data_IF_008763856278
#
_entry.id   IF_008763856278
#
_cell.length_a   1.000
_cell.length_b   1.000
_cell.length_c   1.000
_cell.angle_alpha   90.00
_cell.angle_beta   90.00
_cell.angle_gamma   90.00
#
_symmetry.space_group_name_H-M   'P 1'
#
loop_
_entity.id
_entity.type
_entity.pdbx_description
1 polymer ?
#
# COMPACT_ATOMS: atom_id res chain seq x y z
N UNK A 1 -13.49 -16.22 12.30
CA UNK A 1 -12.86 -16.75 11.23
C UNK A 1 -11.15 -16.42 12.13
N UNK A 2 -10.63 -17.77 11.69
CA UNK A 2 -8.85 -16.99 12.11
C UNK A 2 -8.42 -16.23 12.02
N UNK A 3 -8.02 -15.58 13.11
CA UNK A 3 -7.07 -14.22 13.36
C UNK A 3 -5.56 -14.49 12.71
N UNK A 4 -4.89 -13.38 11.83
CA UNK A 4 -3.44 -13.81 11.46
C UNK A 4 -3.13 -13.78 12.64
N UNK A 5 -1.36 -14.49 12.28
CA UNK A 5 -0.80 -14.02 13.40
C UNK A 5 0.47 -13.11 12.92
N UNK A 6 0.95 -12.27 13.44
CA UNK A 6 2.55 -11.68 13.07
C UNK A 6 3.56 -12.56 12.70
N UNK A 7 4.00 -11.92 11.37
CA UNK A 7 5.48 -13.09 10.56
C UNK A 7 6.14 -11.79 9.83
N UNK A 8 7.75 -12.65 9.90
CA UNK A 8 8.46 -12.01 9.06
C UNK A 8 9.14 -13.26 7.97
N UNK A 9 8.83 -12.56 6.61
CA UNK A 9 10.00 -13.42 5.62
C UNK A 9 10.20 -12.84 4.64
N UNK A 10 10.99 -13.57 3.46
CA UNK A 10 12.01 -12.87 2.62
C UNK A 10 11.16 -13.54 1.52
N UNK A 11 11.00 -12.49 0.21
CA UNK A 11 10.08 -12.85 -1.23
C UNK A 11 11.26 -13.36 -1.84
N UNK A 12 11.07 -13.74 -2.91
CA UNK A 12 11.95 -14.21 -3.73
C UNK A 12 13.23 -12.91 -4.78
N UNK A 13 12.59 -11.90 -4.31
CA UNK A 13 13.20 -10.58 -4.49
C UNK A 13 13.92 -10.11 -3.38
N UNK A 14 14.03 -10.88 -2.52
CA UNK A 14 15.48 -10.24 -1.24
C UNK A 14 14.54 -9.46 -0.64
N UNK A 15 13.79 -9.18 -0.71
CA UNK A 15 13.03 -7.90 0.33
C UNK A 15 12.42 -8.66 1.32
N UNK A 16 12.67 -7.97 2.65
CA UNK A 16 12.19 -8.77 4.15
C UNK A 16 10.76 -7.99 4.51
N UNK A 17 9.88 -8.68 4.70
CA UNK A 17 8.19 -8.60 4.88
C UNK A 17 8.27 -8.59 6.12
N UNK A 18 7.78 -7.14 6.97
CA UNK A 18 7.48 -7.78 8.68
C UNK A 18 6.33 -7.46 8.84
N UNK A 19 5.19 -8.48 9.65
CA UNK A 19 4.08 -8.28 9.55
C UNK A 19 3.60 -8.10 11.36
N UNK A 20 2.91 -7.12 11.74
CA UNK A 20 2.46 -7.43 13.25
C UNK A 20 0.95 -6.87 13.22
N UNK A 21 0.59 -7.86 14.37
CA UNK A 21 -0.98 -8.06 15.02
C UNK A 21 -0.88 -7.95 15.89
N UNK A 22 -1.81 -6.38 16.27
CA UNK A 22 -2.02 -6.04 17.35
C UNK A 22 -3.60 -5.92 18.06
N UNK A 23 -3.97 -6.09 19.10
CA UNK A 23 -5.27 -5.59 19.93
C UNK A 23 -5.54 -4.23 20.10
N UNK A 24 -6.40 -3.49 18.98
CA UNK A 24 -6.63 -2.32 19.19
C UNK A 24 -8.01 -1.88 20.51
N UNK A 25 -7.13 -1.23 20.85
CA UNK A 25 -8.66 -0.58 22.27
C UNK A 25 -9.89 0.25 22.18
N UNK A 26 -9.44 1.45 20.54
CA UNK A 26 -10.65 2.01 20.17
C UNK A 26 -10.43 1.31 18.61
N UNK A 27 -10.49 0.60 17.84
CA UNK A 27 -11.16 0.74 16.56
C UNK A 27 -11.41 1.54 15.85
N UNK A 28 -12.23 2.40 16.40
CA UNK A 28 -13.20 3.42 15.84
C UNK A 28 -12.17 4.58 15.90
N UNK A 29 -12.10 5.31 17.16
CA UNK A 29 -11.19 6.33 16.86
C UNK A 29 -9.66 5.88 15.86
N UNK A 30 -9.03 5.34 16.09
CA UNK A 30 -8.02 4.61 15.36
C UNK A 30 -8.08 5.01 13.74
N UNK A 31 -9.44 4.50 13.28
CA UNK A 31 -10.27 4.68 11.59
C UNK A 31 -10.38 6.40 11.64
N UNK A 32 -10.51 7.23 12.80
CA UNK A 32 -10.56 8.17 12.66
C UNK A 32 -9.66 9.43 12.18
N UNK A 33 -8.40 8.93 13.56
CA UNK A 33 -7.41 9.30 13.31
C UNK A 33 -6.27 8.87 11.97
N UNK A 34 -6.69 7.95 11.61
CA UNK A 34 -6.39 7.83 9.73
C UNK A 34 -7.02 8.62 8.85
N UNK A 35 -8.27 8.75 9.00
CA UNK A 35 -9.34 9.89 8.33
C UNK A 35 -8.46 11.34 8.29
N UNK A 36 -8.55 11.44 9.63
CA UNK A 36 -7.90 12.81 9.75
C UNK A 36 -6.28 13.08 9.18
N UNK A 37 -5.63 11.83 8.76
CA UNK A 37 -4.16 12.22 8.02
C UNK A 37 -4.31 12.64 6.98
N UNK A 38 -5.76 11.51 6.55
CA UNK A 38 -5.54 11.49 5.05
C UNK A 38 -5.74 12.97 3.78
N UNK A 39 -6.54 13.71 5.36
CA UNK A 39 -6.66 15.61 5.06
C UNK A 39 -5.29 16.21 4.81
N UNK A 40 -4.24 15.79 4.70
CA UNK A 40 -2.41 16.18 5.14
C UNK A 40 -1.46 15.19 3.94
N UNK A 41 -1.82 14.16 3.92
CA UNK A 41 -1.34 13.59 3.21
C UNK A 41 -1.91 12.46 2.73
N UNK A 42 -1.20 11.61 1.77
CA UNK A 42 -1.51 10.77 0.38
C UNK A 42 -1.91 9.47 1.43
N UNK A 43 -2.60 8.83 0.68
CA UNK A 43 -3.09 7.63 1.50
C UNK A 43 -4.57 7.30 1.06
N UNK A 44 -5.19 5.95 1.40
CA UNK A 44 -6.60 5.50 1.60
C UNK A 44 -7.54 5.00 2.90
N UNK A 45 -8.50 5.04 2.89
CA UNK A 45 -9.05 4.47 3.62
C UNK A 45 -10.52 4.42 2.74
N UNK A 46 -10.69 2.45 2.80
CA UNK A 46 -11.74 1.40 2.61
C UNK A 46 -12.50 1.41 3.62
N UNK A 47 -13.79 1.69 3.73
CA UNK A 47 -14.73 1.19 4.96
C UNK A 47 -15.78 0.41 4.22
N UNK A 48 -16.58 -1.11 4.66
CA UNK A 48 -17.73 -1.38 4.22
C UNK A 48 -18.35 -1.62 5.68
N UNK A 49 -19.59 -0.69 5.57
CA UNK A 49 -20.38 -1.01 6.96
C UNK A 49 -21.59 -1.49 6.76
N UNK A 50 -22.04 -2.38 5.51
CA UNK A 50 -23.03 -3.27 5.41
C UNK A 50 -22.72 -4.80 5.41
N UNK A 51 -23.23 -5.03 7.02
CA UNK A 51 -23.63 -6.40 6.92
C UNK A 51 -24.97 -6.96 5.84
N UNK A 52 -24.45 -8.17 5.29
CA UNK A 52 -25.18 -8.97 4.82
C UNK A 52 -25.05 -10.68 5.70
N UNK A 53 -25.61 -11.02 5.98
CA UNK A 53 -25.71 -12.78 6.84
C UNK A 53 -24.87 -13.54 5.74
N UNK A 54 -23.65 -14.01 6.16
CA UNK A 54 -23.49 -15.54 5.41
C UNK A 54 -22.27 -14.71 3.73
N UNK A 55 -22.86 -13.30 3.52
CA UNK A 55 -22.03 -12.58 2.45
C UNK A 55 -21.06 -11.46 2.37
N UNK A 56 -21.17 -10.63 3.23
CA UNK A 56 -19.90 -9.45 3.58
C UNK A 56 -19.91 -9.34 5.14
N UNK A 57 -19.20 -9.51 5.57
CA UNK A 57 -17.96 -8.68 6.39
C UNK A 57 -17.71 -7.28 6.90
N UNK A 58 -18.01 -6.58 8.03
CA UNK A 58 -17.63 -5.54 7.93
C UNK A 58 -15.95 -5.78 8.09
N UNK A 59 -15.36 -4.77 7.60
CA UNK A 59 -14.42 -4.59 7.35
C UNK A 59 -13.54 -3.10 6.72
N UNK A 60 -12.29 -2.09 7.45
CA UNK A 60 -11.67 -1.55 7.05
C UNK A 60 -10.58 -1.67 6.88
N UNK A 61 -9.71 -0.99 5.86
CA UNK A 61 -8.15 -1.17 5.38
C UNK A 61 -8.03 0.15 5.27
N UNK A 62 -7.05 0.63 5.49
CA UNK A 62 -6.36 2.23 4.99
C UNK A 62 -4.70 1.99 5.18
N UNK A 63 -4.11 3.01 4.91
CA UNK A 63 -2.90 3.36 5.35
C UNK A 63 -2.82 5.45 4.69
N UNK A 64 -1.47 6.16 5.57
CA UNK A 64 -1.37 7.16 5.38
C UNK A 64 0.28 7.03 5.21
N UNK A 65 0.60 8.34 4.27
CA UNK A 65 1.87 8.47 3.65
C UNK A 65 2.70 7.16 3.22
N UNK A 66 2.13 6.79 1.81
CA UNK A 66 2.78 6.03 1.24
C UNK A 66 4.18 6.21 0.81
N UNK A 67 5.35 4.70 0.95
CA UNK A 67 6.35 5.20 0.37
C UNK A 67 6.78 5.50 -1.33
N UNK A 68 5.78 4.54 -1.99
CA UNK A 68 5.31 4.88 -3.46
C UNK A 68 4.65 5.39 -3.97
N UNK A 69 4.28 5.32 -5.18
CA UNK A 69 3.33 6.29 -6.22
C UNK A 69 3.93 5.28 -7.46
N UNK A 70 2.70 4.78 -7.91
CA UNK A 70 2.62 3.92 -9.47
C UNK A 70 1.27 4.73 -9.93
N UNK A 71 2.08 5.32 -11.47
CA UNK A 71 1.06 6.06 -12.09
C UNK A 71 1.21 5.38 -13.80
N UNK A 72 0.18 5.05 -14.62
CA UNK A 72 0.19 4.45 -15.53
C UNK A 72 -0.87 5.26 -16.71
N UNK A 73 -0.69 5.13 -17.59
CA UNK A 73 -1.17 5.56 -18.92
C UNK A 73 -1.14 4.76 -20.18
N UNK A 74 -2.02 4.29 -20.71
CA UNK A 74 -1.79 3.27 -21.29
C UNK A 74 -0.79 2.19 -21.06
N UNK A 75 0.58 2.37 -22.35
CA UNK A 75 1.38 1.05 -21.89
C UNK A 75 2.74 1.98 -21.03
N UNK A 76 2.45 3.05 -20.62
CA UNK A 76 3.47 4.04 -20.00
C UNK A 76 3.26 3.75 -18.54
N UNK A 77 4.50 3.70 -18.02
CA UNK A 77 4.21 3.91 -16.00
C UNK A 77 5.25 4.73 -15.57
N UNK A 78 5.27 5.22 -14.45
CA UNK A 78 5.68 6.16 -13.86
C UNK A 78 5.98 5.54 -12.24
N UNK A 79 7.06 5.45 -11.71
CA UNK A 79 7.77 5.14 -10.41
C UNK A 79 7.69 5.75 -9.53
N UNK A 80 7.22 6.69 -8.73
CA UNK A 80 8.05 7.77 -7.85
C UNK A 80 8.23 7.57 -6.40
N UNK A 81 9.27 7.24 -5.33
CA UNK A 81 9.59 7.95 -4.49
C UNK A 81 8.89 8.69 -3.66
N UNK A 82 7.45 8.60 -2.33
CA UNK A 82 6.81 9.74 -1.74
C UNK A 82 7.33 10.30 -0.86
N UNK A 83 8.21 9.32 -0.25
CA UNK A 83 9.26 9.75 0.93
C UNK A 83 10.74 8.57 1.09
N UNK A 84 11.38 9.28 1.73
CA UNK A 84 12.96 8.40 2.09
C UNK A 84 12.48 6.82 2.16
N UNK A 85 11.52 6.17 2.29
CA UNK A 85 11.09 4.94 2.55
C UNK A 85 11.22 4.63 1.40
N UNK A 86 10.53 4.91 0.27
CA UNK A 86 10.80 4.79 -1.22
C UNK A 86 11.73 4.39 -2.10
N UNK A 87 12.52 5.38 -1.52
CA UNK A 87 13.87 5.37 -2.30
C UNK A 87 14.78 4.18 -2.67
N UNK A 88 14.76 3.47 -1.53
CA UNK A 88 15.64 2.39 -1.54
C UNK A 88 14.85 1.01 -2.57
N UNK A 89 13.47 0.71 -3.35
CA UNK A 89 12.56 0.14 -3.73
C UNK A 89 13.01 0.70 -5.50
N UNK A 90 12.88 2.04 -5.67
CA UNK A 90 12.88 2.51 -6.96
C UNK A 90 13.86 1.07 -8.25
N UNK A 91 15.43 0.67 -7.70
CA UNK A 91 16.09 0.41 -8.80
C UNK A 91 15.22 -1.06 -9.05
N UNK A 92 14.78 -1.24 -8.14
CA UNK A 92 14.31 -3.09 -8.39
C UNK A 92 12.95 -3.32 -8.92
N UNK A 93 12.53 -1.99 -8.44
CA UNK A 93 10.97 -2.12 -9.40
C UNK A 93 10.51 -1.26 -10.62
N UNK A 94 11.55 -0.46 -10.81
CA UNK A 94 11.74 0.02 -12.41
C UNK A 94 11.81 -1.22 -13.02
N UNK A 95 13.36 -1.99 -12.44
CA UNK A 95 13.50 -2.92 -13.58
C UNK A 95 12.72 -4.35 -13.63
N UNK A 96 11.79 -4.59 -12.23
CA UNK A 96 10.64 -5.70 -12.78
C UNK A 96 9.31 -5.15 -13.50
N UNK A 97 9.06 -3.71 -13.17
CA UNK A 97 8.35 -3.35 -13.99
C UNK A 97 8.64 -3.17 -15.69
N UNK A 98 9.87 -2.71 -16.19
CA UNK A 98 10.64 -2.74 -17.12
C UNK A 98 10.52 -3.98 -18.18
N UNK A 99 10.95 -5.15 -17.17
CA UNK A 99 10.89 -6.80 -17.89
C UNK A 99 9.35 -6.90 -18.02
N UNK A 100 8.27 -6.43 -18.10
CA UNK A 100 6.70 -6.67 -17.93
C UNK A 100 6.53 -6.49 -19.67
N UNK A 101 6.00 -7.37 -20.94
CA UNK A 101 5.44 -7.30 -21.71
C UNK A 101 4.63 -5.96 -21.77
N UNK A 102 3.90 -5.98 -21.03
CA UNK A 102 2.31 -4.87 -20.98
C UNK A 102 2.73 -3.18 -21.18
N UNK A 103 4.21 -3.40 -20.62
CA UNK A 103 5.37 -2.21 -20.38
C UNK A 103 5.76 -1.72 -21.45
N UNK A 104 5.50 -0.74 -22.45
CA UNK A 104 6.25 -0.16 -23.44
C UNK A 104 7.32 0.55 -22.99
N UNK A 105 7.31 1.81 -21.43
CA UNK A 105 8.08 2.23 -21.13
C UNK A 105 7.97 2.98 -19.31
N UNK A 106 9.08 2.73 -18.61
CA UNK A 106 8.90 2.87 -17.53
C UNK A 106 10.04 3.54 -16.90
N UNK A 107 9.38 5.21 -16.20
CA UNK A 107 10.33 6.43 -15.80
C UNK A 107 10.26 6.23 -14.53
N UNK A 108 11.21 6.94 -13.61
CA UNK A 108 11.36 6.79 -12.23
C UNK A 108 10.41 8.88 -12.23
N UNK A 109 9.60 8.88 -11.38
CA UNK A 109 9.15 10.22 -10.95
C UNK A 109 9.89 11.04 -10.34
N UNK A 110 9.91 12.51 -10.57
CA UNK A 110 10.51 13.10 -10.14
C UNK A 110 9.13 13.70 -9.51
N UNK A 111 10.11 14.78 -8.41
CA UNK A 111 8.77 16.12 -7.93
C UNK A 111 9.04 17.52 -9.18
N UNK A 112 7.59 17.70 -9.60
CA UNK A 112 7.35 18.59 -10.57
C UNK A 112 7.01 19.80 -9.47
#
# INVERSE_FOLDING_TARGET
GIRPSSSTYVTAGKIVVISEVEDVADPIGEVRELASCLDRCRGVLLSSSYEYPGRYAQWTLGFANPPLCFEAWNRRFRIKALNPRGMPFLPVLLEAVRGCSAVADCTEGSDQ
#
